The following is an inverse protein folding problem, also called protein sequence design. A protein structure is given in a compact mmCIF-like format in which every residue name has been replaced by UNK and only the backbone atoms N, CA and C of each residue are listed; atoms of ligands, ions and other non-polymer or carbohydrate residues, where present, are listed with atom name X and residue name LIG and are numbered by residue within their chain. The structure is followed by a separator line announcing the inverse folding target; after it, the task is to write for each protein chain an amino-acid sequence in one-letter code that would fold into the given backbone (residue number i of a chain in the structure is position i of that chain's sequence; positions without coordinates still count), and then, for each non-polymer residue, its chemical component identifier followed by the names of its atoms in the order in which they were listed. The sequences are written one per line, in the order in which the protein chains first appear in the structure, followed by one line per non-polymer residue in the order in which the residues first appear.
data_IF_793712542506
#
_entry.id   IF_793712542506
#
_cell.length_a   1.000
_cell.length_b   1.000
_cell.length_c   1.000
_cell.angle_alpha   90.00
_cell.angle_beta   90.00
_cell.angle_gamma   90.00
#
_symmetry.space_group_name_H-M   'P 1'
#
loop_
_entity.id
_entity.type
_entity.pdbx_description
1 polymer ?
#
# COMPACT_ATOMS: atom_id res chain seq x y z
N UNK A 1 16.01 -7.23 -4.85
CA UNK A 1 15.00 -8.56 -3.71
C UNK A 1 14.13 -7.35 -3.60
N UNK A 2 12.96 -7.85 -3.98
CA UNK A 2 11.84 -7.02 -3.53
C UNK A 2 10.98 -7.39 -1.88
N UNK A 3 10.43 -6.27 -1.47
CA UNK A 3 9.57 -6.52 0.13
C UNK A 3 8.56 -7.43 0.04
N UNK A 4 7.86 -7.85 -1.22
CA UNK A 4 7.25 -9.25 -1.09
C UNK A 4 7.95 -10.73 -1.06
N UNK A 5 9.13 -10.56 -1.84
CA UNK A 5 10.20 -11.54 -2.06
C UNK A 5 10.84 -11.70 -0.56
N UNK A 6 11.55 -10.25 -0.06
CA UNK A 6 11.42 -10.59 1.58
C UNK A 6 10.76 -11.22 2.21
N UNK A 7 9.68 -11.00 2.22
CA UNK A 7 8.21 -10.92 3.55
C UNK A 7 8.02 -12.77 3.42
N UNK A 8 8.42 -13.39 1.77
CA UNK A 8 8.07 -14.85 1.47
C UNK A 8 9.27 -15.52 2.28
N UNK A 9 10.92 -14.84 2.27
CA UNK A 9 11.76 -15.40 2.61
C UNK A 9 11.97 -15.40 4.47
N UNK A 10 11.34 -14.50 4.43
CA UNK A 10 10.85 -14.42 5.89
C UNK A 10 10.15 -15.04 7.39
N UNK A 11 9.11 -15.37 6.38
CA UNK A 11 8.28 -15.65 6.97
C UNK A 11 7.68 -17.73 6.42
N UNK A 12 8.35 -17.83 4.91
CA UNK A 12 7.85 -19.33 4.32
C UNK A 12 6.20 -19.10 4.33
N UNK A 13 5.45 -17.88 4.08
CA UNK A 13 4.20 -18.44 4.07
C UNK A 13 3.41 -17.06 3.23
N UNK A 14 3.10 -17.90 1.92
CA UNK A 14 2.64 -17.35 0.87
C UNK A 14 1.25 -16.27 1.39
N UNK A 15 0.99 -16.72 2.45
CA UNK A 15 -0.56 -15.72 2.84
C UNK A 15 -0.01 -14.40 3.39
N UNK A 16 1.73 -14.28 3.85
CA UNK A 16 2.04 -13.12 4.40
C UNK A 16 2.92 -12.22 3.16
N UNK A 17 3.10 -12.75 2.04
CA UNK A 17 2.99 -12.36 0.62
C UNK A 17 1.91 -11.24 0.43
N UNK A 18 0.76 -11.81 0.22
CA UNK A 18 -0.39 -11.41 0.05
C UNK A 18 -0.73 -10.30 1.31
N UNK A 19 -0.33 -10.09 2.26
CA UNK A 19 -0.81 -9.26 3.10
C UNK A 19 0.60 -8.00 2.73
N UNK A 20 1.85 -8.47 2.44
CA UNK A 20 2.65 -7.53 2.21
C UNK A 20 2.44 -7.17 0.65
N UNK A 21 1.57 -7.57 -0.56
CA UNK A 21 0.96 -6.94 -1.53
C UNK A 21 0.14 -5.68 -1.22
N UNK A 22 -1.04 -6.26 -0.37
CA UNK A 22 -2.04 -5.56 0.24
C UNK A 22 -1.01 -3.96 0.64
N UNK A 23 -0.23 -4.02 1.49
CA UNK A 23 0.55 -3.07 2.15
C UNK A 23 0.75 -1.91 0.99
N UNK A 24 1.73 -2.84 -0.23
CA UNK A 24 1.76 -1.87 -1.02
C UNK A 24 1.07 -1.25 -2.05
N UNK A 25 -0.19 -1.98 -2.31
CA UNK A 25 -1.38 -1.42 -2.98
C UNK A 25 -1.91 -0.08 -2.09
N UNK A 26 -1.97 -0.25 -0.85
CA UNK A 26 -2.28 0.94 0.17
C UNK A 26 -1.59 2.24 -0.18
N UNK A 27 0.14 1.68 -0.01
CA UNK A 27 1.18 3.02 0.07
C UNK A 27 0.78 3.88 -1.54
N UNK A 28 0.07 3.43 -2.25
CA UNK A 28 0.55 3.89 -3.87
C UNK A 28 -1.11 4.32 -3.80
N UNK A 29 -2.21 3.75 -3.53
CA UNK A 29 -3.19 4.15 -3.47
C UNK A 29 -3.11 5.66 -2.44
N UNK A 30 -3.10 5.48 -1.31
CA UNK A 30 -3.30 6.31 -0.38
C UNK A 30 -2.36 7.42 -0.56
N UNK A 31 -0.88 7.58 -1.16
CA UNK A 31 0.11 8.39 -0.91
C UNK A 31 0.80 8.38 0.08
N UNK A 32 1.16 7.02 0.29
CA UNK A 32 2.34 6.91 1.78
C UNK A 32 3.48 6.65 0.96
N UNK A 33 4.17 7.85 0.86
CA UNK A 33 5.55 7.78 -0.77
C UNK A 33 6.64 7.35 0.75
N UNK A 34 6.60 7.17 1.76
CA UNK A 34 7.32 6.88 2.95
C UNK A 34 7.71 5.56 3.17
N UNK A 35 7.20 4.86 2.16
CA UNK A 35 7.37 3.44 2.27
C UNK A 35 8.65 2.92 2.55
N UNK A 36 9.95 3.10 3.42
CA UNK A 36 10.73 2.89 2.68
C UNK A 36 11.35 1.66 3.25
N UNK A 37 11.96 0.92 3.36
CA UNK A 37 12.13 -0.84 4.15
C UNK A 37 12.36 -0.79 5.55
N UNK A 38 12.71 0.20 6.39
CA UNK A 38 12.72 0.22 7.84
C UNK A 38 11.09 0.24 8.12
N UNK A 39 10.15 0.77 7.43
CA UNK A 39 8.87 0.92 8.25
C UNK A 39 8.28 -0.85 7.71
N UNK A 40 8.83 -1.95 7.61
CA UNK A 40 8.17 -2.90 7.36
C UNK A 40 9.26 -3.60 8.72
N UNK A 41 8.57 -4.61 9.17
CA UNK A 41 9.27 -5.66 11.05
C UNK A 41 8.88 -6.70 10.48
N UNK A 42 9.28 -7.66 11.26
CA UNK A 42 8.68 -9.23 11.17
C UNK A 42 8.81 -9.44 12.76
N UNK A 43 7.37 -10.14 13.09
CA UNK A 43 6.86 -10.50 14.66
C UNK A 43 7.17 -11.99 14.44
N UNK A 44 8.34 -12.67 15.19
CA UNK A 44 8.24 -14.32 15.47
C UNK A 44 7.06 -14.74 16.80
N UNK A 45 6.82 -15.78 16.55
CA UNK A 45 5.83 -16.01 18.16
C UNK A 45 6.65 -16.76 18.99
N UNK A 46 6.33 -17.20 19.88
CA UNK A 46 6.93 -18.32 20.93
C UNK A 46 7.05 -19.09 20.47
N UNK A 47 6.91 -20.07 19.27
CA UNK A 47 6.89 -20.97 19.03
C UNK A 47 8.40 -20.88 17.41
N UNK A 48 8.39 -19.74 17.29
CA UNK A 48 9.87 -19.36 16.44
C UNK A 48 9.33 -19.01 14.74
N UNK A 49 7.36 -19.01 14.66
CA UNK A 49 7.24 -19.10 13.30
C UNK A 49 6.87 -17.45 13.29
N UNK A 50 7.61 -16.63 12.20
CA UNK A 50 7.99 -15.83 11.84
C UNK A 50 5.96 -14.89 11.05
N UNK A 51 5.98 -14.17 11.10
CA UNK A 51 4.78 -13.34 10.18
C UNK A 51 5.14 -11.61 10.10
N UNK A 52 4.40 -11.23 8.74
CA UNK A 52 4.70 -10.02 8.67
C UNK A 52 3.89 -8.92 10.11
N UNK A 53 4.40 -8.19 10.66
CA UNK A 53 4.12 -6.99 11.80
C UNK A 53 2.45 -6.40 11.13
N UNK A 54 1.93 -6.00 11.99
CA UNK A 54 0.96 -5.42 11.61
C UNK A 54 1.18 -4.05 11.31
N UNK A 55 0.82 -3.30 10.73
CA UNK A 55 0.97 -1.75 9.70
C UNK A 55 1.26 -0.78 10.76
N UNK A 56 2.19 -0.05 10.86
CA UNK A 56 3.15 1.12 11.37
C UNK A 56 3.73 1.66 10.44
N UNK A 57 3.56 3.61 11.03
CA UNK A 57 4.22 4.54 10.34
C UNK A 57 3.54 4.73 9.26
N UNK A 58 2.14 4.88 8.85
CA UNK A 58 1.32 5.08 7.80
C UNK A 58 1.05 6.63 7.69
N UNK A 59 1.19 7.40 7.18
CA UNK A 59 1.32 8.87 6.67
C UNK A 59 0.80 9.06 5.66
N UNK A 60 -0.06 9.90 4.92
CA UNK A 60 0.03 11.01 4.14
C UNK A 60 1.76 11.32 3.77
N UNK A 61 2.18 11.06 3.04
CA UNK A 61 3.42 11.97 2.41
C UNK A 61 3.33 12.42 0.87
N UNK A 62 4.27 13.18 0.99
CA UNK A 62 4.33 13.56 -0.95
C UNK A 62 5.72 12.52 -1.54
N UNK A 63 6.35 12.42 -0.57
CA UNK A 63 7.88 11.97 -0.37
C UNK A 63 9.15 12.51 -1.33
N UNK A 64 10.49 12.45 -1.37
CA UNK A 64 11.02 13.35 -1.76
C UNK A 64 11.11 13.46 -3.25
N UNK A 65 10.81 14.77 -3.74
CA UNK A 65 10.40 15.02 -5.46
C UNK A 65 9.14 14.39 -5.67
N UNK A 66 8.30 13.32 -5.18
CA UNK A 66 7.42 13.27 -5.82
C UNK A 66 7.26 11.61 -5.73
N UNK A 67 8.48 11.02 -4.96
CA UNK A 67 8.41 9.37 -5.62
C UNK A 67 8.60 8.80 -4.06
N UNK A 68 8.14 7.46 -4.37
CA UNK A 68 8.03 6.68 -3.28
C UNK A 68 9.64 6.48 -2.85
N UNK A 69 10.29 5.77 -1.85
CA UNK A 69 11.07 5.11 -1.51
C UNK A 69 11.53 4.19 -1.83
N UNK A 70 10.14 3.38 -2.08
CA UNK A 70 10.57 1.87 -2.98
C UNK A 70 9.87 1.54 -4.22
N UNK A 71 10.05 1.26 -5.24
CA UNK A 71 10.11 1.45 -6.52
C UNK A 71 8.82 0.30 -6.53
N UNK A 72 7.35 0.08 -7.69
CA UNK A 72 6.88 -0.77 -8.39
C UNK A 72 7.29 -1.51 -9.49
N UNK A 73 8.12 -2.21 -9.51
CA UNK A 73 8.91 -2.83 -10.82
C UNK A 73 9.81 -1.51 -11.62
N UNK A 74 10.22 -0.91 -10.97
CA UNK A 74 10.98 0.37 -11.70
C UNK A 74 10.54 1.40 -11.99
N UNK A 75 9.54 1.41 -11.01
CA UNK A 75 8.73 3.03 -10.94
C UNK A 75 8.30 3.14 -10.36
N UNK A 76 8.48 4.78 -9.47
CA UNK A 76 8.42 4.81 -8.11
C UNK A 76 7.55 6.63 -8.20
N UNK A 77 7.20 7.07 -9.23
CA UNK A 77 6.59 8.34 -9.42
C UNK A 77 4.49 7.86 -9.53
N UNK A 78 4.38 7.31 -10.90
CA UNK A 78 3.31 7.13 -11.88
C UNK A 78 3.31 5.84 -11.86
N UNK A 79 2.75 5.03 -10.59
CA UNK A 79 2.69 3.57 -10.94
C UNK A 79 1.01 3.31 -10.88
N UNK A 80 1.73 2.66 -12.21
CA UNK A 80 0.36 2.22 -13.40
C UNK A 80 -0.35 0.46 -12.38
N UNK A 81 -1.52 0.52 -13.19
CA UNK A 81 -2.28 -0.10 -12.79
C UNK A 81 -1.85 -1.72 -13.06
N UNK A 82 -1.23 -1.73 -14.92
CA UNK A 82 -0.68 -2.74 -14.76
C UNK A 82 0.73 -3.13 -13.77
N UNK A 83 1.69 -2.35 -13.65
CA UNK A 83 2.99 -2.52 -12.70
C UNK A 83 2.21 -2.94 -11.15
N UNK A 84 0.79 -2.97 -11.06
CA UNK A 84 0.63 -3.31 -9.07
C UNK A 84 0.15 -5.29 -9.72
N UNK A 85 -0.49 -5.03 -10.94
CA UNK A 85 -0.93 -6.21 -11.42
C UNK A 85 -0.25 -7.71 -11.45
N UNK A 86 0.75 -7.07 -12.62
CA UNK A 86 2.30 -8.07 -12.96
C UNK A 86 3.07 -7.42 -11.42
N UNK A 87 3.06 -6.99 -10.22
CA UNK A 87 3.69 -7.47 -9.20
C UNK A 87 2.93 -8.34 -8.30
N UNK A 88 1.42 -7.93 -8.48
CA UNK A 88 1.43 -9.28 -7.42
C UNK A 88 1.02 -10.70 -7.98
N UNK A 89 0.84 -10.64 -9.37
CA UNK A 89 1.03 -11.84 -9.94
C UNK A 89 2.12 -12.89 -10.12
N UNK A 90 3.06 -11.89 -10.56
CA UNK A 90 4.50 -12.59 -10.24
C UNK A 90 5.38 -12.90 -9.10
N UNK A 91 5.01 -12.02 -8.32
CA UNK A 91 5.39 -12.27 -6.94
C UNK A 91 4.54 -12.59 -5.53
N UNK A 92 3.77 -13.12 -5.68
CA UNK A 92 2.58 -13.62 -4.59
C UNK A 92 2.28 -14.87 -5.27
N UNK A 93 0.85 -15.24 -4.66
CA UNK A 93 0.71 -16.67 -5.06
C UNK A 93 -0.50 -16.57 -5.53
N UNK A 94 -1.35 -15.46 -5.52
CA UNK A 94 -2.44 -15.14 -5.98
C UNK A 94 -3.05 -14.97 -7.39
N UNK A 95 -4.13 -15.62 -7.37
CA UNK A 95 -4.71 -15.00 -8.99
C UNK A 95 -5.10 -13.54 -9.32
N UNK A 96 -4.71 -13.44 -11.11
CA UNK A 96 -4.81 -12.33 -11.29
C UNK A 96 -5.86 -11.72 -10.85
N UNK A 97 -7.07 -12.53 -10.43
CA UNK A 97 -9.01 -12.04 -9.85
C UNK A 97 -8.37 -11.52 -8.89
N UNK A 98 -7.65 -12.01 -7.87
CA UNK A 98 -7.55 -12.04 -6.58
C UNK A 98 -6.61 -10.49 -6.01
N UNK A 99 -5.98 -10.04 -6.98
CA UNK A 99 -4.66 -9.03 -7.23
C UNK A 99 -5.81 -8.06 -7.61
N UNK A 100 -6.25 -8.00 -8.81
CA UNK A 100 -7.36 -7.03 -9.64
C UNK A 100 -8.33 -6.54 -7.92
N UNK A 101 -8.85 -7.75 -7.47
CA UNK A 101 -10.13 -7.21 -6.47
C UNK A 101 -9.42 -6.35 -5.68
N UNK A 102 -7.94 -6.66 -5.14
CA UNK A 102 -7.27 -5.96 -4.43
C UNK A 102 -6.77 -4.71 -3.95
N UNK A 103 -6.65 -4.62 -5.49
CA UNK A 103 -6.56 -3.48 -6.24
C UNK A 103 -7.49 -2.60 -6.12
N UNK A 104 -8.99 -3.17 -6.65
CA UNK A 104 -10.03 -2.11 -6.39
C UNK A 104 -10.72 -1.95 -5.31
N UNK A 105 -10.85 -2.88 -3.89
CA UNK A 105 -11.17 -2.38 -3.08
C UNK A 105 -10.48 -1.52 -2.11
N UNK A 106 -9.14 -1.18 -2.35
CA UNK A 106 -8.56 -0.34 -2.39
C UNK A 106 -8.73 1.11 -2.48
N UNK A 107 -9.22 1.41 -4.04
CA UNK A 107 -9.17 2.51 -4.67
C UNK A 107 -10.79 2.66 -3.96
N UNK A 108 -12.07 1.94 -3.83
CA UNK A 108 -13.25 1.56 -3.23
C UNK A 108 -13.07 2.40 -2.13
N UNK A 109 -11.89 1.55 -1.20
CA UNK A 109 -12.55 2.42 0.53
C UNK A 109 -11.53 4.19 0.38
N UNK A 110 -10.56 4.22 -0.71
CA UNK A 110 -9.96 5.39 -0.66
C UNK A 110 -10.91 6.81 -1.33
N UNK A 111 -11.63 6.10 -2.31
CA UNK A 111 -12.37 7.23 -2.44
C UNK A 111 -13.44 7.75 -1.91
N UNK A 112 -13.42 7.44 -0.97
CA UNK A 112 -14.36 7.41 0.34
C UNK A 112 -13.73 8.41 1.50
N UNK A 113 -12.47 8.54 1.45
CA UNK A 113 -11.01 8.93 2.45
C UNK A 113 -11.79 9.98 3.25
N UNK A 114 -12.48 11.49 2.71
CA UNK A 114 -12.97 12.52 3.14
C UNK A 114 -14.04 12.08 3.91
N UNK A 115 -14.85 11.17 3.57
CA UNK A 115 -16.15 11.03 4.69
C UNK A 115 -15.75 10.53 5.87
N UNK A 116 -15.18 8.86 5.46
CA UNK A 116 -14.58 8.66 6.81
C UNK A 116 -13.45 9.14 7.45
N UNK A 117 -12.65 10.51 6.95
CA UNK A 117 -12.32 11.43 8.18
C UNK A 117 -13.07 12.14 8.74
N UNK A 118 -13.97 12.67 7.95
CA UNK A 118 -15.26 13.52 8.82
C UNK A 118 -15.77 12.52 9.90
N UNK A 119 -16.64 11.60 9.32
CA UNK A 119 -17.16 10.38 10.03
C UNK A 119 -16.36 9.92 11.66
N UNK A 120 -14.98 9.50 11.89
CA UNK A 120 -14.08 9.44 12.39
C UNK A 120 -13.57 10.83 13.58
N UNK A 121 -13.43 11.23 12.86
CA UNK A 121 -12.25 12.27 13.83
C UNK A 121 -13.30 13.79 13.22
N UNK A 122 -14.45 14.31 13.57
CA UNK A 122 -14.89 15.52 13.65
C UNK A 122 -14.57 16.52 13.94
N UNK A 123 -13.89 17.46 12.82
CA UNK A 123 -13.41 18.98 13.57
C UNK A 123 -12.36 18.98 13.17
N UNK A 124 -11.34 17.25 13.38
CA UNK A 124 -9.90 17.24 14.00
C UNK A 124 -9.05 17.64 12.44
N UNK A 125 -9.42 17.79 11.53
CA UNK A 125 -8.52 17.59 10.31
C UNK A 125 -9.25 19.13 9.50
N UNK A 126 -8.92 20.24 9.13
CA UNK A 126 -8.90 21.08 8.34
C UNK A 126 -9.33 20.90 7.07
N UNK A 127 -10.62 21.81 6.39
CA UNK A 127 -11.42 20.96 5.44
C UNK A 127 -10.25 21.11 4.14
N UNK A 128 -9.41 22.02 4.07
CA UNK A 128 -8.18 22.16 2.98
C UNK A 128 -7.10 20.80 3.06
N UNK A 129 -6.72 20.49 4.26
CA UNK A 129 -6.08 19.37 4.52
C UNK A 129 -6.74 18.27 3.71
N UNK A 130 -8.27 17.87 4.74
CA UNK A 130 -8.75 16.40 3.59
C UNK A 130 -9.04 16.65 2.07
N UNK A 131 -9.29 17.87 1.93
CA UNK A 131 -8.98 18.37 0.18
C UNK A 131 -8.26 18.00 -0.64
N UNK A 132 -6.96 18.01 0.01
CA UNK A 132 -5.65 18.01 -0.62
C UNK A 132 -5.63 16.35 -0.86
N UNK A 133 -5.45 16.28 0.47
CA UNK A 133 -5.05 14.37 0.41
C UNK A 133 -6.05 13.66 -0.20
N UNK A 134 -7.33 13.96 0.06
CA UNK A 134 -8.33 13.63 -1.17
C UNK A 134 -8.19 13.52 -2.96
N UNK A 135 -7.87 14.72 -3.23
CA UNK A 135 -7.35 15.29 -4.47
C UNK A 135 -5.83 14.20 -4.85
N UNK A 136 -5.00 13.70 -4.00
CA UNK A 136 -3.83 13.38 -4.33
C UNK A 136 -4.31 11.82 -4.56
N UNK A 137 -5.31 11.07 -3.64
CA UNK A 137 -5.60 9.95 -3.52
C UNK A 137 -6.50 9.62 -5.13
N UNK A 138 -7.57 10.76 -5.37
CA UNK A 138 -8.27 10.51 -6.74
C UNK A 138 -7.16 10.47 -7.49
N UNK A 139 -5.68 11.02 -8.16
CA UNK A 139 -5.07 11.00 -8.87
C UNK A 139 -4.49 9.84 -8.92
N UNK A 140 -4.15 9.29 -7.79
CA UNK A 140 -3.29 7.73 -7.94
C UNK A 140 -4.41 6.86 -8.60
N UNK A 141 -5.35 7.14 -7.64
CA UNK A 141 -7.11 5.96 -8.25
C UNK A 141 -6.80 6.15 -9.83
N UNK A 142 -7.11 7.44 -10.46
CA UNK A 142 -7.06 7.14 -12.01
C UNK A 142 -5.90 6.50 -12.69
N UNK A 143 -5.08 6.19 -12.13
CA UNK A 143 -3.74 5.90 -12.65
C UNK A 143 -3.95 4.35 -12.53
N UNK A 144 -5.05 3.78 -12.07
CA UNK A 144 -5.55 2.38 -11.50
C UNK A 144 -7.16 2.09 -12.17
N UNK A 145 -7.10 2.65 -12.57
CA UNK A 145 -8.28 2.11 -13.79
C UNK A 145 -8.59 1.06 -14.64
#
# INVERSE_FOLDING_TARGET
MSFLRATGLCTNDVRQKALAFQRAVFNVVFNNRDDHPKNFAYLMSAGGEWALAPAYDVTFCEGPGGYHQMDVLGQALDISRGQLLRLGVEETDMTGKEVADTIDLACEVASTFTQRAQDSLPGAITKSTVRTIQARINQNIALLK
#
